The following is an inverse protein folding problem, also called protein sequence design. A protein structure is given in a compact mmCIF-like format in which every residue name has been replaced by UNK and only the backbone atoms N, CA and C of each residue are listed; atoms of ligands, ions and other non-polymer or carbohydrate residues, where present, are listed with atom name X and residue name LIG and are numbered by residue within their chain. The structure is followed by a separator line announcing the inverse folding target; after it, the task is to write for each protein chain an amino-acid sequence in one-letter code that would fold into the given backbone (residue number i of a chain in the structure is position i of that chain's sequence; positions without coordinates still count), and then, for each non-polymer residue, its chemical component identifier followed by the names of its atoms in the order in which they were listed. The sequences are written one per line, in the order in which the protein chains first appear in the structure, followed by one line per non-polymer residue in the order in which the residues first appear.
data_IF_895768709582
#
_entry.id   IF_895768709582
#
_cell.length_a   1.000
_cell.length_b   1.000
_cell.length_c   1.000
_cell.angle_alpha   90.00
_cell.angle_beta   90.00
_cell.angle_gamma   90.00
#
_symmetry.space_group_name_H-M   'P 1'
#
loop_
_entity.id
_entity.type
_entity.pdbx_description
1 polymer ?
#
# COMPACT_ATOMS: atom_id res chain seq x y z
N UNK A 1 -9.31 46.91 22.13
CA UNK A 1 -8.64 46.21 21.15
C UNK A 1 -9.35 44.80 21.51
N UNK A 2 -11.11 44.06 21.34
CA UNK A 2 -11.44 43.42 21.90
C UNK A 2 -11.13 41.91 20.80
N UNK A 3 -10.27 40.96 21.48
CA UNK A 3 -10.35 40.06 21.03
C UNK A 3 -11.63 38.83 21.01
N UNK A 4 -12.42 39.24 19.90
CA UNK A 4 -13.45 38.19 20.03
C UNK A 4 -12.64 36.83 19.97
N UNK A 5 -12.63 36.10 20.63
CA UNK A 5 -12.69 34.68 20.93
C UNK A 5 -13.42 34.13 20.95
N UNK A 6 -14.27 33.47 19.45
CA UNK A 6 -15.12 32.96 19.54
C UNK A 6 -15.01 31.40 20.50
N UNK A 7 -15.54 31.40 21.45
CA UNK A 7 -15.77 30.26 22.07
C UNK A 7 -16.66 29.86 21.59
N UNK A 8 -16.65 28.25 21.10
CA UNK A 8 -17.56 27.65 20.05
C UNK A 8 -18.35 26.99 21.39
N UNK A 9 -19.65 27.57 21.87
CA UNK A 9 -20.03 27.36 22.83
C UNK A 9 -20.41 25.70 22.38
N UNK A 10 -20.89 24.93 23.97
CA UNK A 10 -20.57 23.47 24.33
C UNK A 10 -21.64 22.67 23.50
N UNK A 11 -22.61 23.59 22.88
CA UNK A 11 -23.38 22.71 21.81
C UNK A 11 -23.24 22.71 20.41
N UNK A 12 -21.86 23.50 19.76
CA UNK A 12 -21.95 23.67 18.28
C UNK A 12 -21.63 21.99 17.63
N UNK A 13 -22.14 21.51 16.62
CA UNK A 13 -22.29 20.58 15.50
C UNK A 13 -20.70 20.74 14.81
N UNK A 14 -19.77 19.67 15.10
CA UNK A 14 -18.54 19.27 14.41
C UNK A 14 -18.83 18.66 13.17
N UNK A 15 -19.10 19.22 12.10
CA UNK A 15 -19.32 18.94 10.44
C UNK A 15 -18.14 18.95 9.91
N UNK A 16 -18.16 17.50 9.13
CA UNK A 16 -16.73 16.60 8.73
C UNK A 16 -17.73 16.31 7.71
N UNK A 17 -16.79 16.96 6.66
CA UNK A 17 -17.60 16.43 4.77
C UNK A 17 -16.83 15.05 4.24
N UNK A 18 -17.76 14.51 3.85
CA UNK A 18 -17.15 12.72 2.91
C UNK A 18 -17.65 13.20 1.48
N UNK A 19 -16.24 13.06 0.73
CA UNK A 19 -16.73 13.22 -0.81
C UNK A 19 -16.28 11.76 -1.34
N UNK A 20 -17.07 10.73 -1.85
CA UNK A 20 -16.78 9.61 -2.43
C UNK A 20 -17.79 9.43 -3.73
N UNK A 21 -17.47 8.67 -4.21
CA UNK A 21 -18.29 7.96 -5.39
C UNK A 21 -19.87 7.46 -4.77
N UNK A 22 -20.53 7.58 -4.64
CA UNK A 22 -21.90 7.19 -4.31
C UNK A 22 -22.89 6.44 -5.74
N UNK A 23 -22.72 7.17 -6.58
CA UNK A 23 -22.68 6.41 -7.57
C UNK A 23 -22.12 5.98 -9.03
N UNK A 24 -22.59 5.65 -10.03
CA UNK A 24 -21.58 5.55 -11.32
C UNK A 24 -21.16 4.39 -10.85
N UNK A 25 -20.02 3.48 -12.05
CA UNK A 25 -18.98 2.82 -11.73
C UNK A 25 -18.06 2.45 -10.45
N UNK A 26 -17.98 3.00 -9.46
CA UNK A 26 -17.24 3.05 -8.06
C UNK A 26 -18.06 2.98 -7.12
N UNK A 27 -19.47 3.38 -7.28
CA UNK A 27 -20.33 3.15 -6.38
C UNK A 27 -20.10 2.16 -5.21
N UNK A 28 -19.86 1.01 -5.27
CA UNK A 28 -19.52 0.38 -4.21
C UNK A 28 -18.26 0.21 -3.19
N UNK A 29 -17.87 1.23 -4.11
CA UNK A 29 -16.02 1.74 -3.52
C UNK A 29 -16.84 2.66 -2.14
N UNK A 30 -17.55 3.92 -2.91
CA UNK A 30 -18.49 5.12 -2.23
C UNK A 30 -18.72 4.44 -0.96
N UNK A 31 -20.10 3.49 -1.59
CA UNK A 31 -21.09 2.59 -0.18
C UNK A 31 -20.58 2.37 0.44
N UNK A 32 -19.07 1.76 0.62
CA UNK A 32 -18.33 0.29 1.38
C UNK A 32 -17.43 1.76 2.66
N UNK A 33 -16.95 3.18 1.83
CA UNK A 33 -16.32 3.67 3.05
C UNK A 33 -17.86 4.69 3.42
N UNK A 34 -18.81 5.01 3.07
CA UNK A 34 -19.72 5.82 3.73
C UNK A 34 -20.50 4.42 5.35
N UNK A 35 -20.57 3.40 4.94
CA UNK A 35 -20.72 2.65 6.11
C UNK A 35 -19.58 2.52 6.81
N UNK A 36 -18.39 2.30 6.69
CA UNK A 36 -17.09 2.75 7.30
C UNK A 36 -17.02 3.52 8.09
N UNK A 37 -17.29 4.77 7.77
CA UNK A 37 -17.62 6.15 8.44
C UNK A 37 -18.41 6.11 9.42
N UNK A 38 -19.62 5.84 9.03
CA UNK A 38 -20.67 5.40 9.88
C UNK A 38 -20.56 4.83 11.06
N UNK A 39 -19.73 3.18 10.67
CA UNK A 39 -19.13 2.95 11.56
C UNK A 39 -18.18 3.27 12.80
N UNK A 40 -17.61 4.04 12.16
CA UNK A 40 -16.19 4.90 13.35
C UNK A 40 -17.21 5.79 14.17
N UNK A 41 -18.37 6.86 13.57
CA UNK A 41 -19.28 7.86 14.61
C UNK A 41 -19.69 6.77 15.29
N UNK A 42 -20.37 6.26 15.32
CA UNK A 42 -20.84 5.31 15.97
C UNK A 42 -20.29 4.42 17.23
N UNK A 43 -18.89 4.53 17.18
CA UNK A 43 -17.89 4.14 17.88
C UNK A 43 -17.24 5.15 18.48
N UNK A 44 -17.43 6.33 17.83
CA UNK A 44 -16.69 7.60 19.06
C UNK A 44 -17.38 7.75 19.77
N UNK A 45 -19.32 7.86 19.50
CA UNK A 45 -20.56 7.43 20.52
C UNK A 45 -20.43 9.39 20.67
N UNK A 46 -20.37 10.78 20.03
CA UNK A 46 -20.55 11.41 20.37
C UNK A 46 -21.09 12.39 19.53
N UNK A 47 -22.50 13.07 20.25
CA UNK A 47 -23.41 13.21 19.24
C UNK A 47 -23.28 14.57 18.43
N UNK A 48 -21.97 15.48 18.91
CA UNK A 48 -21.88 16.57 18.57
C UNK A 48 -20.93 16.15 16.72
N UNK A 49 -20.57 15.05 16.89
CA UNK A 49 -20.06 15.44 15.21
C UNK A 49 -20.98 14.46 14.29
N UNK A 50 -20.76 15.49 13.27
CA UNK A 50 -22.17 15.19 11.92
C UNK A 50 -21.08 14.88 10.76
N UNK A 51 -21.47 13.27 10.10
CA UNK A 51 -20.29 13.37 8.56
C UNK A 51 -21.51 13.68 7.56
N UNK A 52 -21.43 14.68 6.80
CA UNK A 52 -22.24 15.42 5.30
C UNK A 52 -21.59 14.67 4.21
N UNK A 53 -22.30 13.60 3.67
CA UNK A 53 -21.87 12.63 2.75
C UNK A 53 -22.62 14.02 1.31
N UNK A 54 -21.60 13.67 0.47
CA UNK A 54 -21.32 13.83 -1.12
C UNK A 54 -21.23 13.23 -2.09
N UNK A 55 -21.54 13.18 -2.98
CA UNK A 55 -21.25 12.19 -4.07
C UNK A 55 -20.36 12.81 -5.59
N UNK A 56 -19.30 12.20 -5.17
CA UNK A 56 -18.30 12.59 -6.36
C UNK A 56 -18.21 11.83 -8.01
N UNK A 57 -19.27 11.44 -7.80
CA UNK A 57 -19.29 10.42 -9.08
C UNK A 57 -18.11 9.87 -9.44
N UNK A 58 -16.74 10.00 -8.56
CA UNK A 58 -15.51 9.53 -9.53
C UNK A 58 -15.08 10.86 -10.36
N UNK A 59 -15.49 11.86 -10.47
CA UNK A 59 -15.56 13.17 -11.37
C UNK A 59 -14.58 14.11 -10.83
N UNK A 60 -13.65 14.64 -11.69
CA UNK A 60 -13.11 16.25 -10.85
C UNK A 60 -13.83 17.04 -10.67
N UNK A 61 -14.57 17.63 -11.68
CA UNK A 61 -15.38 18.65 -11.60
C UNK A 61 -16.73 18.44 -10.65
N UNK A 62 -16.79 17.71 -10.40
CA UNK A 62 -18.25 16.80 -9.75
C UNK A 62 -17.73 17.30 -8.14
N UNK A 63 -16.96 16.31 -7.95
CA UNK A 63 -15.92 16.93 -7.09
C UNK A 63 -15.64 18.33 -6.55
N UNK A 64 -14.65 19.41 -7.45
CA UNK A 64 -15.13 20.22 -6.94
C UNK A 64 -16.42 20.98 -6.70
N UNK A 65 -17.42 20.77 -7.54
CA UNK A 65 -18.53 21.40 -7.24
C UNK A 65 -19.11 20.82 -5.54
N UNK A 66 -18.97 19.90 -5.30
CA UNK A 66 -19.97 19.42 -4.00
C UNK A 66 -18.60 20.24 -2.74
N UNK A 67 -17.91 19.96 -3.27
CA UNK A 67 -16.54 20.65 -2.30
C UNK A 67 -16.84 21.90 -1.97
N UNK A 68 -17.21 22.98 -2.86
CA UNK A 68 -17.32 24.20 -2.63
C UNK A 68 -18.66 24.40 -2.02
N UNK A 69 -19.86 23.41 -2.31
CA UNK A 69 -21.53 23.54 -1.89
C UNK A 69 -20.70 23.24 -0.16
N UNK A 70 -19.68 22.42 0.22
CA UNK A 70 -19.55 22.23 1.65
C UNK A 70 -18.77 23.44 2.08
N UNK A 71 -17.96 23.89 1.87
CA UNK A 71 -17.27 25.28 2.24
C UNK A 71 -18.45 26.11 2.53
N UNK A 72 -19.01 26.70 1.72
CA UNK A 72 -20.26 27.44 2.00
C UNK A 72 -20.90 27.30 2.97
N UNK A 73 -20.82 25.81 3.24
CA UNK A 73 -21.78 25.47 4.66
C UNK A 73 -20.88 25.39 5.98
N UNK A 74 -19.78 26.23 5.95
CA UNK A 74 -18.87 26.17 6.71
C UNK A 74 -17.53 25.35 7.18
N UNK A 75 -17.69 24.14 6.51
CA UNK A 75 -16.96 23.18 6.58
C UNK A 75 -15.59 22.94 5.93
N UNK A 76 -14.83 22.74 7.41
CA UNK A 76 -13.30 22.95 6.86
C UNK A 76 -12.39 21.84 6.74
N UNK A 77 -13.06 20.48 7.13
CA UNK A 77 -12.42 19.32 7.16
C UNK A 77 -13.53 18.30 6.64
N UNK A 78 -12.80 17.80 5.24
CA UNK A 78 -13.31 16.81 4.23
C UNK A 78 -12.40 15.73 4.02
N UNK A 79 -13.49 14.36 4.42
CA UNK A 79 -12.56 12.96 4.40
C UNK A 79 -12.89 13.19 2.85
N UNK A 80 -11.84 12.23 2.35
CA UNK A 80 -11.87 11.73 0.23
C UNK A 80 -11.23 13.01 -0.01
N UNK A 81 -11.28 13.31 -1.76
CA UNK A 81 -11.28 12.01 -2.56
C UNK A 81 -10.80 10.58 -2.40
N UNK A 82 -11.19 9.73 -2.67
CA UNK A 82 -10.62 8.24 -3.21
C UNK A 82 -9.57 7.83 -4.40
N UNK A 83 -9.99 9.38 -5.32
CA UNK A 83 -9.19 8.78 -6.51
C UNK A 83 -8.00 10.48 -6.75
N UNK A 84 -6.92 9.77 -6.83
CA UNK A 84 -5.85 11.20 -7.24
C UNK A 84 -6.68 12.01 -8.48
N UNK A 85 -6.74 11.43 -9.06
CA UNK A 85 -6.98 12.74 -9.91
C UNK A 85 -8.42 13.37 -9.81
N UNK A 86 -8.94 13.05 -8.64
CA UNK A 86 -10.32 14.09 -8.15
C UNK A 86 -9.28 15.02 -7.41
N UNK A 87 -8.09 15.03 -7.37
CA UNK A 87 -7.33 16.31 -6.50
C UNK A 87 -6.92 17.21 -7.37
N UNK A 88 -6.98 17.88 -8.18
CA UNK A 88 -6.44 18.38 -9.21
C UNK A 88 -7.32 19.98 -9.21
N UNK A 89 -8.29 20.01 -8.70
CA UNK A 89 -9.05 21.44 -9.12
C UNK A 89 -9.40 21.50 -7.66
N UNK A 90 -9.13 21.34 -6.34
CA UNK A 90 -9.16 21.29 -5.14
C UNK A 90 -8.49 22.18 -4.14
N UNK A 91 -6.87 22.92 -5.15
CA UNK A 91 -6.09 23.66 -4.85
C UNK A 91 -6.06 24.94 -4.11
N UNK A 92 -7.56 25.27 -4.71
CA UNK A 92 -8.05 26.68 -4.58
C UNK A 92 -8.69 26.53 -3.35
N UNK A 93 -9.34 25.78 -3.14
CA UNK A 93 -10.30 25.49 -1.42
C UNK A 93 -9.57 25.83 -0.37
N UNK A 94 -8.45 26.68 0.06
CA UNK A 94 -7.62 26.70 0.66
C UNK A 94 -8.15 26.79 1.91
N UNK A 95 -9.21 26.98 2.20
CA UNK A 95 -10.02 27.11 3.95
C UNK A 95 -10.26 26.04 4.41
N UNK A 96 -10.05 24.95 2.94
CA UNK A 96 -10.53 23.46 3.06
C UNK A 96 -9.67 22.24 3.69
N UNK A 97 -9.32 21.47 4.04
CA UNK A 97 -8.50 20.67 4.31
C UNK A 97 -9.13 19.45 4.17
N UNK A 98 -8.45 18.39 3.40
CA UNK A 98 -9.09 17.31 2.24
C UNK A 98 -8.10 16.51 3.16
N UNK A 99 -8.69 15.20 3.58
CA UNK A 99 -7.98 13.66 3.89
C UNK A 99 -8.54 12.78 2.93
N UNK A 100 -7.65 12.94 1.68
CA UNK A 100 -7.73 12.10 0.86
C UNK A 100 -6.96 10.59 0.73
N UNK A 101 -8.46 9.67 0.52
CA UNK A 101 -7.88 8.01 0.58
C UNK A 101 -6.77 7.81 -0.41
N UNK A 102 -6.66 8.80 -1.34
CA UNK A 102 -5.29 8.52 -2.06
C UNK A 102 -3.93 7.62 -1.47
N UNK A 103 -3.32 6.88 -2.25
CA UNK A 103 -2.04 6.54 -1.72
C UNK A 103 -0.65 7.13 -2.09
N UNK A 104 -1.18 8.05 -3.34
CA UNK A 104 -0.34 8.79 -4.00
C UNK A 104 -0.53 10.35 -3.07
N UNK A 105 1.71 10.55 -3.13
CA UNK A 105 1.85 11.71 -2.38
C UNK A 105 2.01 12.75 -3.49
N UNK A 106 2.62 12.58 -4.98
CA UNK A 106 3.00 13.29 -5.95
C UNK A 106 2.07 14.15 -6.47
N UNK A 107 2.80 15.44 -6.30
CA UNK A 107 1.81 16.79 -7.27
C UNK A 107 0.65 17.05 -6.52
N UNK A 108 0.17 16.99 -5.13
CA UNK A 108 -0.64 17.23 -4.23
C UNK A 108 -0.96 18.55 -3.91
N UNK A 109 -2.21 19.03 -4.13
CA UNK A 109 -2.30 20.51 -3.69
C UNK A 109 -1.90 20.57 -2.23
N UNK A 110 -1.69 21.62 -0.99
CA UNK A 110 -1.04 22.33 0.05
C UNK A 110 -2.07 22.09 0.99
N UNK A 111 -3.41 21.84 0.77
CA UNK A 111 -4.85 21.71 1.56
C UNK A 111 -4.74 20.15 1.33
N UNK A 112 -4.45 19.23 1.02
CA UNK A 112 -4.59 17.80 0.16
C UNK A 112 -3.47 17.13 1.56
N UNK A 113 -3.71 16.31 2.56
CA UNK A 113 -3.01 15.59 3.07
C UNK A 113 -3.86 13.62 2.24
N UNK A 114 -2.86 13.08 2.19
CA UNK A 114 -3.37 11.90 2.24
C UNK A 114 -2.94 10.54 2.91
N UNK A 115 -4.26 10.01 3.20
CA UNK A 115 -4.64 9.33 4.66
C UNK A 115 -4.13 7.62 4.07
N UNK A 116 -4.08 7.40 2.31
CA UNK A 116 -3.55 6.31 2.19
C UNK A 116 -2.31 5.34 2.38
N UNK A 117 -1.97 4.48 2.09
CA UNK A 117 -0.68 3.86 2.81
C UNK A 117 0.17 4.55 1.31
N UNK A 118 1.19 4.97 1.43
CA UNK A 118 1.77 5.45 0.68
C UNK A 118 3.35 4.50 0.07
N UNK A 119 3.83 4.81 -0.59
CA UNK A 119 5.19 3.37 -1.15
C UNK A 119 5.96 3.85 -0.03
N UNK A 120 6.49 5.30 0.87
CA UNK A 120 6.83 5.98 1.31
C UNK A 120 7.32 4.91 2.76
N UNK A 121 6.29 4.46 3.39
CA UNK A 121 5.66 3.99 3.97
C UNK A 121 6.06 2.67 3.99
N UNK A 122 5.73 1.79 3.12
CA UNK A 122 5.84 0.44 2.62
C UNK A 122 7.84 -0.03 2.68
N UNK A 123 8.22 1.10 1.41
CA UNK A 123 9.75 0.77 1.55
C UNK A 123 10.14 0.83 2.64
N UNK A 124 9.67 1.63 3.59
CA UNK A 124 10.48 1.87 5.20
C UNK A 124 10.72 0.56 6.05
N UNK A 125 8.69 0.02 5.70
CA UNK A 125 9.12 -1.59 6.23
C UNK A 125 10.19 -2.62 5.90
N UNK A 126 9.59 -2.49 4.51
CA UNK A 126 10.78 -3.10 3.75
C UNK A 126 12.15 -3.20 4.04
N UNK A 127 12.64 -1.73 4.09
CA UNK A 127 14.34 -1.70 4.48
C UNK A 127 14.19 -2.10 5.97
N UNK A 128 13.23 -1.94 6.69
CA UNK A 128 13.35 -3.22 8.32
C UNK A 128 13.33 -4.28 8.38
N UNK A 129 12.56 -4.87 7.12
CA UNK A 129 12.66 -6.61 6.79
C UNK A 129 14.07 -6.89 6.42
N UNK A 130 14.72 -6.15 5.75
CA UNK A 130 16.20 -6.34 5.02
C UNK A 130 17.39 -6.19 5.94
N UNK A 131 17.11 -5.18 7.20
CA UNK A 131 17.78 -5.31 7.88
C UNK A 131 17.63 -6.03 9.41
N UNK A 132 17.11 -6.50 9.54
CA UNK A 132 16.33 -7.56 10.53
C UNK A 132 16.77 -9.12 9.64
N UNK A 133 16.89 -9.33 8.74
CA UNK A 133 17.26 -10.91 7.98
C UNK A 133 18.73 -10.50 6.98
N UNK A 134 19.10 -9.26 7.17
CA UNK A 134 20.67 -9.00 6.60
C UNK A 134 20.99 -9.51 5.20
N UNK A 135 19.58 -8.86 4.80
CA UNK A 135 19.55 -8.98 3.27
C UNK A 135 20.49 -7.68 2.66
N UNK A 136 21.23 -7.95 1.87
CA UNK A 136 22.41 -7.23 1.40
C UNK A 136 22.55 -6.64 -0.24
N UNK A 137 21.62 -7.88 -1.04
CA UNK A 137 21.69 -7.82 -2.36
C UNK A 137 20.34 -8.33 -2.84
N UNK A 138 19.90 -6.85 -2.37
CA UNK A 138 17.93 -6.88 -2.86
C UNK A 138 18.39 -6.29 -4.14
N UNK A 139 18.02 -6.78 -5.33
CA UNK A 139 17.29 -6.15 -6.32
C UNK A 139 15.41 -5.65 -5.70
N UNK A 140 15.13 -4.80 -7.27
CA UNK A 140 13.81 -3.81 -7.27
C UNK A 140 13.47 -3.92 -8.64
N UNK A 141 12.49 -4.77 -8.58
CA UNK A 141 11.53 -4.80 -9.92
C UNK A 141 10.70 -3.49 -9.57
N UNK A 142 10.49 -2.83 -10.86
CA UNK A 142 9.47 -1.55 -10.63
C UNK A 142 8.61 -1.93 -11.96
N UNK A 143 7.24 -1.72 -12.50
CA UNK A 143 6.78 -1.67 -13.51
C UNK A 143 6.59 -0.47 -14.23
N UNK A 144 6.83 -0.54 -15.24
CA UNK A 144 6.46 0.79 -16.30
C UNK A 144 5.49 1.41 -16.20
N UNK A 145 4.84 2.05 -15.18
CA UNK A 145 3.17 2.33 -15.10
C UNK A 145 3.39 3.94 -14.84
N UNK A 146 2.38 4.38 -14.33
CA UNK A 146 2.10 5.49 -13.55
C UNK A 146 2.92 5.78 -11.91
N UNK A 147 2.20 4.53 -11.83
CA UNK A 147 2.85 4.33 -9.96
C UNK A 147 4.73 4.39 -9.82
N UNK A 148 5.09 3.91 -10.70
CA UNK A 148 6.84 3.94 -11.32
C UNK A 148 8.06 5.29 -10.00
N UNK A 149 7.16 6.25 -10.54
CA UNK A 149 7.53 7.76 -9.38
C UNK A 149 7.52 7.94 -8.58
N UNK A 150 6.28 6.76 -7.55
CA UNK A 150 6.12 7.29 -6.91
C UNK A 150 7.37 6.06 -5.67
N UNK A 151 6.94 4.76 -6.52
CA UNK A 151 8.27 3.77 -5.76
C UNK A 151 9.58 4.49 -5.69
N UNK A 152 10.48 5.42 -7.24
CA UNK A 152 12.10 5.77 -7.06
C UNK A 152 11.80 6.78 -6.25
N UNK A 153 10.70 8.00 -5.71
CA UNK A 153 10.31 8.73 -4.63
C UNK A 153 10.82 7.98 -3.29
N UNK A 154 9.92 7.22 -3.13
CA UNK A 154 9.90 6.27 -1.78
C UNK A 154 11.72 5.76 -1.81
N UNK A 155 12.14 5.34 -2.44
CA UNK A 155 13.47 5.03 -2.60
C UNK A 155 14.87 6.06 -2.34
N UNK A 156 14.65 6.86 -2.47
CA UNK A 156 15.22 7.70 -2.47
C UNK A 156 14.88 8.67 -1.09
N UNK A 157 14.10 9.13 -0.67
CA UNK A 157 13.30 9.19 0.78
C UNK A 157 13.81 8.08 1.41
N UNK A 158 13.36 6.86 1.65
CA UNK A 158 14.00 5.77 3.05
C UNK A 158 15.42 5.84 2.45
N UNK A 159 16.04 5.88 2.13
CA UNK A 159 17.59 5.09 1.52
C UNK A 159 17.50 3.58 1.57
N UNK A 160 16.72 2.85 1.18
CA UNK A 160 16.92 1.66 0.96
C UNK A 160 17.90 1.35 0.78
N UNK A 161 18.79 0.22 1.05
CA UNK A 161 19.86 -0.33 0.36
C UNK A 161 19.46 -1.40 -1.33
N UNK A 162 19.77 -0.71 -2.12
CA UNK A 162 19.69 -2.38 -3.34
C UNK A 162 21.04 -2.26 -3.98
N UNK A 163 21.08 -3.59 -3.97
CA UNK A 163 21.64 -3.83 -5.00
C UNK A 163 21.96 -3.61 -6.72
N UNK A 164 20.74 -3.60 -7.20
CA UNK A 164 20.12 -2.52 -8.23
C UNK A 164 18.62 -2.48 -8.48
N UNK A 165 18.29 -1.71 -9.79
CA UNK A 165 17.13 -1.49 -9.92
C UNK A 165 16.31 -1.51 -11.71
N UNK A 166 15.60 -2.38 -11.31
CA UNK A 166 15.09 -2.57 -12.91
C UNK A 166 13.58 -2.69 -13.07
N UNK A 167 13.39 -1.58 -14.41
CA UNK A 167 12.25 -1.68 -15.13
C UNK A 167 12.00 -2.36 -16.03
N UNK A 168 10.76 -3.20 -15.12
CA UNK A 168 10.31 -4.23 -16.56
C UNK A 168 8.69 -3.42 -17.27
N UNK A 169 8.94 -4.10 -18.50
CA UNK A 169 7.45 -4.21 -19.07
C UNK A 169 6.57 -5.02 -18.57
N UNK A 170 4.76 -4.29 -18.51
CA UNK A 170 4.17 -5.62 -18.58
C UNK A 170 3.58 -6.39 -19.07
N UNK A 171 3.86 -6.27 -20.40
CA UNK A 171 3.76 -7.69 -21.32
C UNK A 171 4.61 -8.60 -20.95
N UNK A 172 3.51 -9.77 -20.65
CA UNK A 172 4.10 -11.12 -20.04
C UNK A 172 5.47 -11.41 -20.84
N UNK A 173 5.12 -11.26 -22.38
CA UNK A 173 6.21 -11.72 -23.41
C UNK A 173 7.74 -10.91 -23.08
N UNK A 174 7.48 -9.56 -23.27
CA UNK A 174 8.26 -8.75 -23.02
C UNK A 174 9.33 -9.21 -21.70
N UNK A 175 9.07 -9.20 -20.29
CA UNK A 175 8.66 -9.40 -19.01
C UNK A 175 9.77 -10.81 -19.24
N UNK A 176 9.28 -12.09 -19.60
CA UNK A 176 9.66 -12.78 -19.41
C UNK A 176 11.29 -12.48 -20.00
N UNK A 177 11.11 -12.12 -21.31
CA UNK A 177 12.76 -11.76 -21.61
C UNK A 177 13.49 -10.98 -21.04
N UNK A 178 13.00 -9.81 -20.05
CA UNK A 178 13.81 -9.12 -19.44
C UNK A 178 14.44 -10.12 -18.05
N UNK A 179 13.24 -10.68 -17.45
CA UNK A 179 13.74 -11.77 -16.22
C UNK A 179 15.14 -12.48 -16.79
N UNK A 180 14.92 -13.15 -18.20
CA UNK A 180 15.58 -13.89 -18.29
C UNK A 180 17.14 -13.75 -18.86
N UNK A 181 17.18 -12.21 -18.71
CA UNK A 181 18.50 -11.41 -18.96
C UNK A 181 19.00 -10.94 -17.59
N UNK A 182 17.72 -10.26 -16.64
CA UNK A 182 18.11 -10.38 -15.23
C UNK A 182 19.18 -11.78 -14.69
N UNK A 183 18.36 -12.54 -14.41
CA UNK A 183 18.92 -14.01 -13.85
C UNK A 183 20.00 -14.58 -14.73
N UNK A 184 20.54 -13.99 -16.07
CA UNK A 184 21.37 -14.76 -16.61
C UNK A 184 21.23 -16.10 -17.30
N UNK A 185 19.79 -16.38 -17.19
CA UNK A 185 19.28 -17.87 -17.35
C UNK A 185 20.06 -18.49 -18.71
N UNK A 186 20.07 -18.03 -19.95
CA UNK A 186 20.36 -18.25 -20.83
C UNK A 186 22.02 -18.97 -20.53
N UNK A 187 22.95 -17.98 -19.74
CA UNK A 187 24.42 -18.35 -19.38
C UNK A 187 24.01 -19.72 -18.56
N UNK A 188 23.39 -19.52 -17.34
CA UNK A 188 23.14 -20.96 -16.22
C UNK A 188 22.92 -21.86 -17.02
N UNK A 189 21.98 -21.64 -17.95
CA UNK A 189 21.45 -22.78 -18.53
C UNK A 189 22.75 -23.38 -19.59
N UNK A 190 23.41 -22.93 -20.19
CA UNK A 190 24.56 -23.24 -20.83
C UNK A 190 25.73 -23.94 -20.10
N UNK A 191 25.90 -23.29 -18.79
CA UNK A 191 27.29 -23.81 -17.85
C UNK A 191 26.56 -25.20 -17.67
N UNK A 192 25.05 -25.55 -17.34
CA UNK A 192 24.83 -26.78 -17.17
C UNK A 192 24.92 -27.53 -18.31
N UNK A 193 24.52 -27.42 -19.30
CA UNK A 193 25.14 -28.39 -20.62
C UNK A 193 26.64 -28.84 -20.29
N UNK A 194 27.37 -27.49 -20.51
CA UNK A 194 29.64 -27.60 -20.51
C UNK A 194 29.45 -28.45 -19.69
N UNK A 195 28.60 -28.48 -18.42
CA UNK A 195 29.42 -29.47 -16.83
C UNK A 195 29.03 -30.83 -17.18
N UNK A 196 27.55 -31.07 -17.49
CA UNK A 196 27.57 -32.39 -18.12
C UNK A 196 28.24 -32.83 -19.02
N UNK A 197 28.38 -32.30 -20.67
CA UNK A 197 29.64 -32.77 -21.44
C UNK A 197 30.92 -33.12 -20.58
N UNK A 198 31.29 -32.15 -20.03
CA UNK A 198 32.61 -32.12 -19.24
C UNK A 198 32.91 -33.48 -18.19
N UNK A 199 32.02 -33.74 -17.85
CA UNK A 199 31.94 -35.01 -16.35
C UNK A 199 31.73 -36.33 -17.62
N UNK A 200 30.76 -36.15 -19.16
CA UNK A 200 30.98 -37.59 -20.03
C UNK A 200 32.47 -37.93 -20.19
N UNK A 201 33.19 -36.72 -20.77
CA UNK A 201 34.37 -36.40 -21.54
C UNK A 201 35.60 -36.59 -20.32
N UNK A 202 35.21 -36.76 -19.03
CA UNK A 202 36.18 -36.66 -17.84
C UNK A 202 36.48 -38.41 -17.13
N UNK A 203 37.26 -38.87 -16.86
CA UNK A 203 37.57 -40.03 -15.93
C UNK A 203 37.10 -40.14 -14.34
N UNK A 204 36.22 -39.13 -14.34
CA UNK A 204 36.49 -39.15 -12.82
C UNK A 204 35.51 -40.05 -11.99
N UNK A 205 35.80 -40.30 -10.68
CA UNK A 205 35.02 -41.74 -10.12
C UNK A 205 33.84 -40.76 -10.22
N UNK A 206 32.81 -41.78 -9.85
CA UNK A 206 31.16 -41.47 -9.84
C UNK A 206 30.68 -40.67 -10.65
N UNK A 207 30.94 -40.02 -12.44
CA UNK A 207 30.74 -39.32 -13.10
C UNK A 207 29.44 -39.42 -13.22
N UNK A 208 28.74 -40.85 -13.54
CA UNK A 208 26.95 -41.28 -14.01
C UNK A 208 26.30 -40.72 -12.82
N UNK A 209 26.43 -40.78 -11.05
CA UNK A 209 25.56 -39.95 -10.42
C UNK A 209 26.08 -38.67 -10.36
N UNK A 210 27.03 -37.96 -10.72
CA UNK A 210 27.28 -36.32 -10.88
C UNK A 210 26.04 -35.85 -11.80
N UNK A 211 26.31 -36.77 -12.81
CA UNK A 211 25.60 -36.23 -14.58
C UNK A 211 23.83 -36.22 -14.15
N UNK A 212 23.67 -37.54 -13.17
CA UNK A 212 22.33 -37.54 -12.83
C UNK A 212 21.52 -36.60 -12.06
N UNK A 213 22.55 -36.29 -11.23
CA UNK A 213 22.03 -35.37 -10.11
C UNK A 213 22.28 -33.82 -10.91
N UNK A 214 22.69 -33.49 -12.03
CA UNK A 214 22.73 -32.21 -12.71
C UNK A 214 21.77 -32.33 -13.80
N UNK A 215 21.39 -33.28 -14.24
CA UNK A 215 20.07 -33.76 -14.76
C UNK A 215 19.01 -32.91 -14.68
N UNK A 216 18.63 -32.91 -13.12
CA UNK A 216 17.67 -33.04 -12.00
C UNK A 216 17.68 -31.26 -11.94
N UNK A 217 18.45 -30.70 -12.92
CA UNK A 217 18.42 -29.00 -12.63
C UNK A 217 18.16 -28.50 -13.44
N UNK A 218 17.87 -27.30 -13.46
CA UNK A 218 17.36 -26.40 -14.99
C UNK A 218 18.66 -25.28 -15.35
N UNK A 219 18.85 -25.28 -14.18
CA UNK A 219 20.39 -24.41 -14.61
C UNK A 219 21.31 -24.71 -13.54
N UNK A 220 22.88 -24.38 -13.89
CA UNK A 220 24.21 -24.07 -13.21
C UNK A 220 24.33 -22.93 -12.60
N UNK A 221 25.17 -22.72 -11.79
CA UNK A 221 25.44 -21.49 -11.14
C UNK A 221 24.62 -20.43 -10.48
N UNK A 222 24.93 -19.78 -9.37
CA UNK A 222 24.88 -18.72 -9.07
C UNK A 222 23.79 -17.34 -9.19
N UNK A 223 22.74 -17.33 -8.34
CA UNK A 223 21.98 -15.67 -8.93
C UNK A 223 23.05 -14.72 -7.60
N UNK A 224 23.23 -13.31 -8.13
CA UNK A 224 23.70 -12.52 -7.50
C UNK A 224 23.13 -11.79 -7.05
N UNK A 225 22.08 -12.11 -6.14
CA UNK A 225 21.09 -11.34 -5.52
C UNK A 225 20.50 -12.59 -4.37
N UNK A 226 20.15 -12.31 -3.30
CA UNK A 226 19.18 -12.94 -2.19
C UNK A 226 18.05 -12.52 -1.97
N UNK A 227 17.23 -11.34 -2.08
CA UNK A 227 16.03 -11.14 -2.74
C UNK A 227 15.50 -10.15 -3.82
N UNK A 228 14.25 -10.24 -3.94
CA UNK A 228 13.56 -9.57 -4.83
C UNK A 228 12.29 -8.73 -4.45
N UNK A 229 12.63 -7.22 -4.18
CA UNK A 229 11.47 -6.78 -4.05
C UNK A 229 10.80 -6.32 -5.56
N UNK A 230 9.42 -6.42 -5.55
CA UNK A 230 8.48 -6.76 -6.40
C UNK A 230 7.41 -5.63 -6.14
N UNK A 231 7.66 -4.43 -6.47
CA UNK A 231 6.41 -3.09 -6.77
C UNK A 231 5.38 -3.35 -7.24
N UNK A 232 4.52 -4.74 -7.40
CA UNK A 232 3.47 -4.94 -8.20
C UNK A 232 2.12 -5.69 -7.77
N UNK A 233 1.56 -5.73 -8.01
CA UNK A 233 0.24 -6.42 -7.36
C UNK A 233 -0.41 -7.20 -8.09
N UNK A 234 -1.67 -7.71 -8.09
CA UNK A 234 -2.62 -8.65 -8.69
C UNK A 234 -1.65 -9.45 -9.52
N UNK A 235 -2.60 -9.91 -10.70
CA UNK A 235 -1.97 -10.29 -12.12
C UNK A 235 -0.71 -10.46 -12.23
N UNK A 236 -0.04 -8.86 -12.39
CA UNK A 236 0.92 -8.57 -12.37
C UNK A 236 2.04 -9.02 -11.70
N UNK A 237 1.83 -9.08 -10.66
CA UNK A 237 2.71 -10.07 -9.18
C UNK A 237 3.17 -10.93 -9.72
N UNK A 238 1.84 -11.91 -10.31
CA UNK A 238 2.01 -13.11 -10.52
C UNK A 238 2.62 -13.80 -11.53
N UNK A 239 2.57 -12.71 -12.91
CA UNK A 239 3.83 -12.45 -13.98
C UNK A 239 5.12 -12.37 -13.91
N UNK A 240 5.76 -11.56 -13.42
CA UNK A 240 6.66 -11.35 -12.56
C UNK A 240 7.08 -12.43 -12.02
N UNK A 241 6.33 -12.55 -10.68
CA UNK A 241 6.47 -14.34 -9.84
C UNK A 241 6.51 -15.57 -11.12
N UNK A 242 5.99 -16.03 -11.73
CA UNK A 242 6.32 -16.81 -12.50
C UNK A 242 7.23 -17.06 -14.18
N UNK A 243 7.51 -15.52 -14.17
CA UNK A 243 8.89 -15.49 -15.17
C UNK A 243 9.90 -15.88 -14.17
N UNK A 244 9.55 -15.22 -13.13
CA UNK A 244 11.45 -15.61 -12.27
C UNK A 244 11.35 -17.08 -11.87
N UNK A 245 10.18 -17.72 -11.37
CA UNK A 245 10.10 -19.25 -11.67
C UNK A 245 10.58 -20.31 -12.55
N UNK A 246 10.49 -19.54 -13.96
CA UNK A 246 10.25 -20.02 -15.38
C UNK A 246 12.24 -20.05 -15.68
N UNK A 247 13.17 -19.32 -14.97
CA UNK A 247 13.95 -18.92 -14.71
C UNK A 247 15.12 -19.36 -13.89
N UNK A 248 14.20 -20.41 -12.86
CA UNK A 248 14.62 -20.99 -11.70
C UNK A 248 15.50 -20.12 -11.20
N UNK A 249 14.31 -19.37 -10.97
CA UNK A 249 14.41 -18.33 -9.48
C UNK A 249 13.15 -18.91 -8.50
N UNK A 250 13.27 -19.14 -8.03
CA UNK A 250 12.13 -19.82 -7.07
C UNK A 250 12.29 -19.02 -5.89
N UNK A 251 10.96 -18.77 -4.77
CA UNK A 251 10.92 -18.27 -3.50
C UNK A 251 11.77 -18.88 -2.26
N UNK A 252 11.69 -20.22 -3.17
CA UNK A 252 12.62 -21.13 -1.41
C UNK A 252 14.72 -20.76 -1.79
N UNK A 253 14.97 -19.98 -2.88
CA UNK A 253 16.17 -19.22 -3.27
C UNK A 253 16.23 -18.12 -2.95
N UNK A 254 15.53 -17.25 -2.80
CA UNK A 254 15.58 -16.13 -2.72
C UNK A 254 14.19 -15.58 -1.93
N UNK A 255 14.53 -14.26 -1.45
CA UNK A 255 13.08 -13.85 -0.37
C UNK A 255 12.02 -13.01 -1.10
N UNK A 256 11.01 -13.48 -1.49
CA UNK A 256 10.33 -12.56 -2.87
C UNK A 256 9.40 -11.53 -1.67
N UNK A 257 10.26 -9.89 -1.65
CA UNK A 257 9.43 -9.55 -1.00
C UNK A 257 8.38 -8.37 -1.73
N UNK A 258 7.30 -7.97 -1.82
CA UNK A 258 6.55 -7.27 -2.13
C UNK A 258 5.71 -5.90 -1.51
N UNK A 259 4.96 -5.42 -1.95
CA UNK A 259 4.12 -4.02 -1.42
C UNK A 259 2.50 -4.59 -0.44
N UNK A 260 2.15 -3.81 -0.11
CA UNK A 260 0.81 -4.22 0.78
C UNK A 260 0.20 -5.25 -0.43
N UNK A 261 -0.61 -6.41 0.34
CA UNK A 261 -1.48 -7.11 -0.63
C UNK A 261 -2.61 -6.95 0.62
N UNK A 262 -2.90 -6.35 1.04
CA UNK A 262 -4.27 -6.33 2.17
C UNK A 262 -4.62 -7.43 2.59
N UNK A 263 -4.09 -8.66 2.60
CA UNK A 263 -4.07 -9.78 2.90
C UNK A 263 -4.89 -10.67 1.99
N UNK A 264 -4.96 -10.86 0.91
CA UNK A 264 -5.47 -10.80 -0.54
C UNK A 264 -5.18 -12.39 -0.67
N UNK A 265 -6.21 -12.90 -0.08
CA UNK A 265 -6.52 -15.03 0.07
C UNK A 265 -5.87 -15.29 -1.37
N UNK A 266 -5.82 -14.68 -2.50
CA UNK A 266 -5.62 -15.24 -3.57
C UNK A 266 -4.46 -15.74 -3.55
N UNK A 267 -3.69 -14.94 -3.06
CA UNK A 267 -1.78 -15.11 -2.62
C UNK A 267 -1.71 -16.31 -1.90
N UNK A 268 -2.69 -17.12 -1.18
CA UNK A 268 -2.52 -18.32 -0.47
C UNK A 268 -2.70 -19.83 -1.29
N UNK A 269 -3.46 -19.01 -2.62
CA UNK A 269 -3.77 -20.37 -3.11
C UNK A 269 -2.57 -20.72 -4.73
N UNK A 270 -1.36 -19.48 -4.43
CA UNK A 270 -0.59 -19.60 -5.39
C UNK A 270 0.21 -20.15 -4.89
N UNK A 271 1.33 -21.32 -4.90
CA UNK A 271 1.92 -22.10 -4.27
C UNK A 271 3.38 -21.70 -4.86
N UNK A 272 3.48 -21.32 -5.74
CA UNK A 272 5.25 -20.54 -6.71
C UNK A 272 4.97 -19.07 -6.31
N UNK A 273 4.07 -18.82 -5.29
CA UNK A 273 4.53 -17.44 -5.07
C UNK A 273 5.05 -17.86 -3.94
N UNK A 274 4.84 -18.93 -2.75
CA UNK A 274 4.93 -18.35 -1.17
C UNK A 274 6.74 -19.21 -0.67
N UNK A 275 7.05 -18.93 -0.12
CA UNK A 275 6.61 -17.88 0.60
C UNK A 275 6.87 -16.35 0.08
N UNK A 276 5.97 -15.67 0.49
CA UNK A 276 6.09 -13.80 0.02
C UNK A 276 5.70 -13.17 1.09
N UNK A 277 6.86 -12.07 1.13
CA UNK A 277 6.36 -11.21 2.37
C UNK A 277 6.59 -9.99 1.59
N UNK A 278 5.20 -9.39 2.68
CA UNK A 278 5.00 -8.18 2.22
C UNK A 278 5.09 -6.94 3.93
N UNK A 279 4.44 -5.73 4.42
CA UNK A 279 4.24 -5.05 4.47
C UNK A 279 2.80 -4.92 4.62
N UNK A 280 2.28 -4.65 5.86
CA UNK A 280 0.60 -4.27 5.80
C UNK A 280 0.22 -3.68 6.98
N UNK A 281 -1.05 -3.41 7.18
CA UNK A 281 -1.79 -3.03 8.11
C UNK A 281 -1.90 -4.19 9.56
N UNK A 282 -2.40 -3.78 10.62
CA UNK A 282 -2.25 -4.84 11.54
C UNK A 282 -3.81 -5.76 11.07
N UNK A 283 -3.17 -6.94 11.21
CA UNK A 283 -4.21 -8.21 10.64
C UNK A 283 -5.13 -8.29 11.68
N UNK A 284 -5.06 -8.74 13.01
CA UNK A 284 -6.58 -8.90 13.67
C UNK A 284 -7.29 -7.65 13.93
N UNK A 285 -6.44 -6.81 14.00
CA UNK A 285 -7.46 -5.21 13.87
C UNK A 285 -8.10 -5.24 12.53
N UNK A 286 -7.47 -5.70 11.24
CA UNK A 286 -8.53 -5.78 10.48
C UNK A 286 -9.87 -7.06 10.13
N UNK A 287 -9.20 -8.43 10.58
CA UNK A 287 -9.96 -9.19 10.89
C UNK A 287 -11.36 -8.53 11.62
N UNK A 288 -11.23 -8.35 13.01
CA UNK A 288 -11.79 -7.37 13.62
C UNK A 288 -13.01 -6.25 12.86
N UNK A 289 -12.55 -5.52 12.04
CA UNK A 289 -13.22 -4.70 11.38
C UNK A 289 -14.39 -5.08 10.17
N UNK A 290 -13.32 -6.37 9.66
CA UNK A 290 -14.05 -7.11 8.62
C UNK A 290 -15.31 -8.22 9.33
N UNK A 291 -14.73 -8.33 10.50
CA UNK A 291 -16.18 -8.98 11.43
C UNK A 291 -17.26 -8.40 11.52
N UNK A 292 -16.92 -7.26 12.01
CA UNK A 292 -17.76 -6.15 12.64
C UNK A 292 -19.01 -5.66 11.29
N UNK A 293 -18.19 -5.05 10.47
CA UNK A 293 -18.69 -4.51 9.35
C UNK A 293 -19.63 -5.85 8.69
N UNK A 294 -19.21 -6.59 8.58
CA UNK A 294 -20.22 -7.83 8.22
C UNK A 294 -21.11 -7.66 9.31
N UNK A 295 -21.11 -8.00 10.20
CA UNK A 295 -22.18 -8.27 11.37
C UNK A 295 -23.36 -7.01 11.74
N UNK A 296 -22.83 -6.34 10.80
CA UNK A 296 -24.21 -4.70 11.14
C UNK A 296 -24.73 -4.76 9.42
N UNK A 297 -23.99 -4.83 8.15
CA UNK A 297 -24.11 -4.28 7.35
C UNK A 297 -24.92 -5.43 6.46
N UNK A 298 -24.20 -6.96 6.70
CA UNK A 298 -24.15 -7.86 6.09
C UNK A 298 -23.59 -8.49 4.72
N UNK A 299 -22.47 -7.65 4.45
CA UNK A 299 -21.68 -7.28 3.51
C UNK A 299 -20.07 -7.32 3.57
N UNK A 300 -19.13 -7.34 2.89
CA UNK A 300 -17.64 -7.47 3.21
C UNK A 300 -17.23 -5.79 2.83
N UNK A 301 -16.75 -5.29 3.55
CA UNK A 301 -15.78 -4.04 3.51
C UNK A 301 -14.71 -4.10 2.16
N UNK A 302 -14.64 -2.90 1.27
CA UNK A 302 -14.00 -2.50 0.31
C UNK A 302 -12.55 -1.94 1.14
N UNK A 303 -11.16 -2.55 0.92
CA UNK A 303 -10.12 -2.19 1.76
C UNK A 303 -9.98 -0.98 1.77
N UNK A 304 -10.38 -0.41 0.99
CA UNK A 304 -9.81 1.22 1.53
C UNK A 304 -10.83 2.07 2.17
N UNK A 305 -12.24 1.18 2.60
CA UNK A 305 -13.31 1.76 3.62
C UNK A 305 -12.45 1.54 5.08
N UNK A 306 -11.22 0.58 5.53
CA UNK A 306 -10.71 0.59 6.75
C UNK A 306 -9.94 1.75 6.75
N UNK A 307 -9.65 2.31 5.93
CA UNK A 307 -8.74 3.97 6.06
C UNK A 307 -9.75 4.93 6.56
N UNK A 308 -10.79 4.72 5.80
CA UNK A 308 -11.86 6.13 6.40
C UNK A 308 -12.23 5.75 7.85
N UNK A 309 -12.49 4.78 7.81
CA UNK A 309 -12.80 4.79 9.98
C UNK A 309 -11.77 5.08 10.75
N UNK A 310 -10.31 4.65 10.28
CA UNK A 310 -9.53 5.35 11.33
C UNK A 310 -9.33 6.94 11.00
N UNK A 311 -9.41 6.98 9.43
CA UNK A 311 -9.41 9.02 9.34
C UNK A 311 -10.12 9.77 10.43
N UNK A 312 -11.73 9.06 10.55
CA UNK A 312 -12.75 9.73 11.50
C UNK A 312 -12.36 9.59 12.56
N UNK A 313 -11.62 8.84 13.21
CA UNK A 313 -11.18 8.82 14.45
C UNK A 313 -10.27 9.53 14.41
N UNK A 314 -8.96 9.72 13.46
CA UNK A 314 -8.05 10.93 13.71
C UNK A 314 -8.15 12.25 13.78
N UNK A 315 -9.20 12.44 12.85
CA UNK A 315 -9.82 13.98 12.72
C UNK A 315 -10.79 14.02 14.22
N UNK A 316 -11.23 13.19 14.68
CA UNK A 316 -11.71 13.55 16.48
C UNK A 316 -11.25 13.57 17.20
N UNK A 317 -9.74 12.67 17.19
CA UNK A 317 -8.70 12.88 18.17
C UNK A 317 -7.91 14.30 17.76
N UNK A 318 -8.02 14.69 17.14
CA UNK A 318 -7.09 15.74 16.68
C UNK A 318 -8.08 17.45 16.62
N UNK A 319 -9.29 17.37 16.49
CA UNK A 319 -9.97 18.26 17.12
C UNK A 319 -10.60 17.89 18.33
N UNK A 320 -10.38 17.33 19.41
CA UNK A 320 -10.27 16.98 20.88
C UNK A 320 -9.48 17.61 21.62
N UNK A 321 -8.00 17.27 20.45
CA UNK A 321 -6.82 17.35 21.24
C UNK A 321 -6.69 18.95 21.30
N UNK A 322 -7.55 19.83 20.34
CA UNK A 322 -7.84 21.12 20.30
C UNK A 322 -8.84 21.83 20.74
N UNK A 323 -9.22 21.10 21.79
CA UNK A 323 -10.08 22.24 22.79
C UNK A 323 -11.48 22.21 21.36
N UNK A 324 -11.78 21.12 20.95
CA UNK A 324 -12.83 21.41 19.78
C UNK A 324 -13.19 22.30 18.91
N UNK A 325 -12.02 22.92 19.03
CA UNK A 325 -11.37 24.02 17.60
C UNK A 325 -10.94 23.56 16.33
N UNK A 326 -11.74 23.62 15.03
CA UNK A 326 -11.47 23.17 14.29
C UNK A 326 -10.78 24.43 13.14
N UNK A 327 -9.58 24.25 13.42
CA UNK A 327 -8.38 24.99 12.58
C UNK A 327 -7.35 23.75 12.01
N UNK A 328 -7.34 24.58 10.78
CA UNK A 328 -6.52 23.88 9.58
C UNK A 328 -4.96 23.45 10.12
N UNK A 329 -4.39 24.01 11.03
CA UNK A 329 -3.27 23.97 11.95
C UNK A 329 -2.81 22.61 12.50
N UNK A 330 -3.98 22.08 12.80
CA UNK A 330 -4.22 20.79 14.23
C UNK A 330 -3.55 19.41 13.13
N UNK A 331 -3.36 19.37 12.02
CA UNK A 331 -2.67 19.08 10.75
C UNK A 331 -0.85 18.59 10.70
N UNK A 332 -0.25 20.26 11.47
CA UNK A 332 0.78 20.19 11.25
C UNK A 332 1.46 20.19 12.29
N UNK A 333 0.82 20.03 13.52
CA UNK A 333 1.12 19.48 14.94
C UNK A 333 1.96 17.94 14.80
N UNK A 334 3.04 17.53 15.41
CA UNK A 334 3.53 16.60 14.87
C UNK A 334 2.22 15.40 16.34
N UNK A 335 1.69 14.19 15.78
CA UNK A 335 0.79 13.79 16.36
C UNK A 335 1.14 12.12 16.24
N UNK A 336 0.98 11.19 17.17
CA UNK A 336 0.77 9.64 16.67
C UNK A 336 -0.92 9.30 16.94
N UNK A 337 -1.19 8.82 16.11
CA UNK A 337 -2.78 7.86 16.79
C UNK A 337 -2.32 6.63 16.56
N UNK A 338 -3.62 6.22 17.38
CA UNK A 338 -3.19 4.56 16.97
C UNK A 338 -4.38 3.73 16.77
N UNK A 339 -4.82 4.09 15.31
CA UNK A 339 -6.08 3.45 14.90
C UNK A 339 -6.28 1.93 14.42
N UNK A 340 -7.69 1.63 14.50
CA UNK A 340 -7.97 0.31 13.89
C UNK A 340 -6.24 -0.18 12.98
N UNK A 341 -5.81 0.34 11.64
CA UNK A 341 -4.88 0.10 10.73
C UNK A 341 -3.55 0.03 11.69
N UNK A 342 -3.66 0.31 12.95
CA UNK A 342 -2.43 0.54 13.17
C UNK A 342 -2.11 1.71 13.55
N UNK A 343 -0.52 2.02 13.90
CA UNK A 343 0.04 3.45 14.36
C UNK A 343 0.24 4.37 13.14
N UNK A 344 -0.21 5.44 13.30
CA UNK A 344 0.15 6.69 11.73
C UNK A 344 0.84 7.50 12.68
N UNK A 345 1.73 8.40 12.39
CA UNK A 345 2.16 9.71 12.34
C UNK A 345 1.43 10.71 11.22
N UNK A 346 1.74 12.29 12.16
CA UNK A 346 1.24 13.33 11.20
C UNK A 346 2.33 14.20 11.66
N UNK A 347 2.91 14.99 10.85
CA UNK A 347 3.76 16.03 11.18
C UNK A 347 3.88 16.66 9.62
N UNK A 348 3.78 18.27 10.10
CA UNK A 348 3.64 18.91 8.50
C UNK A 348 2.71 18.65 7.56
N UNK A 349 1.89 18.66 7.82
CA UNK A 349 0.21 17.75 6.85
C UNK A 349 0.91 16.45 6.26
N UNK A 350 1.69 15.60 7.00
CA UNK A 350 1.76 14.22 6.08
C UNK A 350 1.72 13.61 6.98
N UNK A 351 0.67 12.17 6.25
CA UNK A 351 0.39 11.20 6.95
C UNK A 351 2.05 10.20 6.72
N UNK A 352 2.42 9.20 7.55
CA UNK A 352 3.31 8.23 7.41
C UNK A 352 2.55 7.03 7.98
N UNK A 353 2.27 5.61 7.57
CA UNK A 353 2.23 4.48 8.42
C UNK A 353 3.22 4.13 8.90
N UNK A 354 3.25 3.15 10.09
CA UNK A 354 3.91 2.39 10.86
C UNK A 354 3.13 0.88 10.48
N UNK A 355 3.88 0.28 9.40
CA UNK A 355 3.23 -1.05 9.21
C UNK A 355 4.28 -2.06 9.87
N UNK A 356 3.53 -3.54 10.09
CA UNK A 356 3.36 -4.59 10.77
C UNK A 356 4.30 -5.31 9.21
N UNK A 357 4.74 -6.03 9.42
CA UNK A 357 5.35 -7.27 8.04
C UNK A 357 5.36 -8.46 8.29
N UNK A 358 4.83 -9.13 7.26
CA UNK A 358 3.79 -10.52 7.12
C UNK A 358 4.69 -11.70 6.08
N UNK A 359 4.51 -12.39 6.45
CA UNK A 359 4.58 -13.81 5.32
C UNK A 359 3.60 -14.56 4.96
N UNK A 360 3.10 -14.92 3.67
CA UNK A 360 2.14 -15.65 3.45
C UNK A 360 2.70 -16.88 2.76
N UNK A 361 2.41 -18.16 3.56
CA UNK A 361 3.06 -19.22 3.53
C UNK A 361 2.07 -20.42 3.98
N UNK A 362 2.10 -21.73 3.69
CA UNK A 362 1.18 -22.26 4.20
C UNK A 362 -0.15 -22.01 4.63
N UNK A 363 -1.34 -21.44 3.65
CA UNK A 363 -2.45 -21.22 3.64
C UNK A 363 -2.71 -19.96 4.51
N UNK A 364 -1.49 -19.30 5.22
CA UNK A 364 -1.63 -18.87 6.23
C UNK A 364 -0.78 -17.55 6.34
N UNK A 365 -1.80 -16.10 6.85
CA UNK A 365 -0.91 -15.11 7.12
C UNK A 365 0.19 -14.90 8.02
N UNK A 366 1.10 -15.18 8.18
CA UNK A 366 1.82 -15.19 9.78
C UNK A 366 2.64 -13.28 9.71
N UNK A 367 2.34 -13.06 10.97
CA UNK A 367 3.19 -12.06 11.08
C UNK A 367 4.76 -11.64 11.80
N UNK A 368 5.53 -11.47 10.81
CA UNK A 368 6.80 -10.88 11.24
C UNK A 368 7.61 -10.18 12.44
N UNK A 369 7.13 -9.04 12.26
CA UNK A 369 7.27 -7.94 13.16
C UNK A 369 6.13 -7.09 13.46
#
# INVERSE_FOLDING_TARGET
LILNIHQISADEEIKIGLIVPLSGEYKEIGDSILKATRLAINKIDDDKIKIIPKDTRADPKVTLKVSKELQEQGIKIIIGPVFNKNLEYLKDLKEVTFLSLSNTNTNNPNNVINGGINAISQIKAIKKFQEFNNLERSILLIPNSNFRSEIEDAVVKTKIKLKDKFIYDTDPTILTSQIEKLTRYKIRKQNLKDEIKRLENSDEANKENKILNLEKKDTLGGINFDSVIIADFDESLKSVTTSLLYTDVSSNRVNYITLNQWFDKSILKEENLQPIYFPSINKENYDNFVSEYFKIYNDNPNQISFLSFDLVGLVYFLIYKNDFVIDNKIFYKKNKFKGKIGIFEINKNKISHILNFYVAENNNFRKIF
#
